data_IF_175357986815
#
_entry.id   IF_175357986815
#
_cell.length_a   1.000
_cell.length_b   1.000
_cell.length_c   1.000
_cell.angle_alpha   90.00
_cell.angle_beta   90.00
_cell.angle_gamma   90.00
#
_symmetry.space_group_name_H-M   'P 1'
#
loop_
_entity.id
_entity.type
_entity.pdbx_description
1 polymer ?
#
# COMPACT_ATOMS: atom_id res chain seq x y z
N UNK A 1 -14.36 13.98 -30.97
CA UNK A 1 -14.41 14.05 -29.92
C UNK A 1 -14.72 12.65 -28.86
N UNK A 2 -13.26 12.18 -28.34
CA UNK A 2 -13.37 11.73 -27.44
C UNK A 2 -13.77 11.72 -26.06
N UNK A 3 -15.00 10.91 -25.74
CA UNK A 3 -15.82 10.77 -24.37
C UNK A 3 -14.51 10.68 -23.46
N UNK A 4 -14.88 11.99 -22.69
CA UNK A 4 -13.99 11.99 -20.97
C UNK A 4 -14.21 10.78 -19.99
N UNK A 5 -13.74 9.35 -20.19
CA UNK A 5 -14.02 8.55 -18.81
C UNK A 5 -13.90 8.93 -17.47
N UNK A 6 -15.25 9.71 -16.77
CA UNK A 6 -15.59 9.97 -15.72
C UNK A 6 -15.21 8.87 -14.84
N UNK A 7 -13.64 9.03 -14.44
CA UNK A 7 -13.44 7.65 -13.28
C UNK A 7 -14.56 8.12 -12.45
N UNK A 8 -15.73 7.04 -11.47
CA UNK A 8 -16.20 7.37 -11.07
C UNK A 8 -15.19 6.52 -9.70
N UNK A 9 -14.97 8.05 -8.48
CA UNK A 9 -14.40 7.38 -7.24
C UNK A 9 -15.67 6.39 -6.55
N UNK A 10 -14.86 5.38 -5.82
CA UNK A 10 -15.87 4.16 -5.27
C UNK A 10 -17.06 4.50 -4.80
N UNK A 11 -18.02 4.46 -4.84
CA UNK A 11 -19.45 5.00 -4.02
C UNK A 11 -19.08 4.67 -2.46
N UNK A 12 -18.35 4.01 -2.25
CA UNK A 12 -18.06 2.92 -1.08
C UNK A 12 -16.80 4.29 -0.31
N UNK A 13 -16.99 4.26 1.64
CA UNK A 13 -16.05 4.52 2.30
C UNK A 13 -14.64 3.45 1.93
N UNK A 14 -13.49 4.49 1.32
CA UNK A 14 -12.05 3.92 1.06
C UNK A 14 -11.58 3.40 2.35
N UNK A 15 -12.21 4.08 3.57
CA UNK A 15 -11.51 3.72 4.68
C UNK A 15 -12.63 2.52 5.38
N UNK A 16 -11.82 1.51 5.28
CA UNK A 16 -12.81 0.30 6.11
C UNK A 16 -13.22 -0.01 7.54
N UNK A 17 -14.63 0.18 7.63
CA UNK A 17 -15.42 -0.16 8.83
C UNK A 17 -14.84 -0.88 9.57
N UNK A 18 -14.47 -0.58 11.07
CA UNK A 18 -14.00 -1.37 12.03
C UNK A 18 -14.18 -2.94 12.11
N UNK A 19 -15.44 -3.37 11.56
CA UNK A 19 -16.53 -4.72 11.59
C UNK A 19 -16.66 -5.45 10.28
N UNK A 20 -15.58 -4.70 9.39
CA UNK A 20 -14.92 -6.03 8.34
C UNK A 20 -14.52 -6.75 8.66
N UNK A 21 -14.46 -8.29 7.73
CA UNK A 21 -13.88 -9.81 8.21
C UNK A 21 -12.08 -9.41 7.11
N UNK A 22 -11.63 -8.65 8.76
CA UNK A 22 -10.14 -8.37 8.44
C UNK A 22 -9.12 -9.60 7.90
N UNK A 23 -10.07 -10.66 8.80
CA UNK A 23 -8.47 -11.93 8.55
C UNK A 23 -9.11 -12.36 7.32
N UNK A 24 -9.76 -12.09 6.13
CA UNK A 24 -10.22 -12.26 4.65
C UNK A 24 -9.38 -11.58 4.18
N UNK A 25 -9.16 -10.28 4.51
CA UNK A 25 -8.45 -9.56 3.77
C UNK A 25 -6.96 -9.88 3.75
N UNK A 26 -6.20 -10.37 4.80
CA UNK A 26 -5.12 -10.63 4.95
C UNK A 26 -4.82 -12.14 4.11
N UNK A 27 -5.69 -13.01 4.28
CA UNK A 27 -5.81 -14.71 3.29
C UNK A 27 -5.75 -14.35 1.69
N UNK A 28 -6.66 -13.32 1.31
CA UNK A 28 -6.84 -13.29 0.59
C UNK A 28 -5.27 -12.52 -0.72
N UNK A 29 -4.86 -11.43 0.46
CA UNK A 29 -3.55 -10.50 -0.27
C UNK A 29 -2.63 -11.85 -0.20
N UNK A 30 -1.83 -12.69 0.80
CA UNK A 30 -1.12 -13.57 0.86
C UNK A 30 -1.02 -14.47 -0.20
N UNK A 31 -2.78 -14.88 -0.41
CA UNK A 31 -2.89 -15.76 -1.65
C UNK A 31 -2.51 -15.17 -2.86
N UNK A 32 -3.06 -14.27 -3.57
CA UNK A 32 -2.58 -12.94 -4.49
C UNK A 32 -0.82 -12.90 -4.97
N UNK A 33 -0.32 -13.05 -3.59
CA UNK A 33 0.97 -12.39 -3.53
C UNK A 33 1.88 -13.76 -3.88
N UNK A 34 1.22 -14.54 -3.23
CA UNK A 34 2.22 -16.43 -3.92
C UNK A 34 2.03 -16.48 -5.38
N UNK A 35 0.50 -16.52 -5.83
CA UNK A 35 -0.11 -16.45 -7.45
C UNK A 35 1.00 -15.38 -8.07
N UNK A 36 1.12 -14.34 -7.59
CA UNK A 36 1.66 -12.98 -8.35
C UNK A 36 3.47 -13.45 -8.61
N UNK A 37 3.92 -14.04 -7.40
CA UNK A 37 5.63 -14.15 -7.30
C UNK A 37 5.92 -16.03 -8.03
N UNK A 38 5.16 -16.42 -8.33
CA UNK A 38 4.94 -17.84 -8.78
C UNK A 38 5.01 -17.48 -10.18
N UNK A 39 4.08 -16.64 -10.92
CA UNK A 39 4.05 -16.14 -12.32
C UNK A 39 5.40 -15.09 -12.99
N UNK A 40 5.94 -14.34 -11.87
CA UNK A 40 7.31 -13.56 -12.19
C UNK A 40 8.50 -14.58 -11.67
N UNK A 41 8.32 -16.01 -11.83
CA UNK A 41 9.44 -16.26 -10.87
C UNK A 41 10.08 -15.99 -9.99
N UNK A 42 10.09 -15.33 -8.77
CA UNK A 42 10.18 -14.63 -7.42
C UNK A 42 10.13 -15.48 -6.68
N UNK A 43 10.56 -15.32 -5.67
CA UNK A 43 10.37 -16.94 -4.27
C UNK A 43 9.88 -15.93 -3.35
N UNK A 44 8.45 -15.82 -3.04
CA UNK A 44 7.94 -15.60 -1.80
C UNK A 44 8.42 -16.36 -0.11
N UNK A 45 9.60 -16.42 0.25
CA UNK A 45 10.07 -17.22 1.70
C UNK A 45 9.28 -16.98 2.44
N UNK A 46 9.14 -18.06 3.73
CA UNK A 46 8.63 -17.90 4.51
C UNK A 46 8.83 -16.27 5.64
N UNK A 47 9.87 -15.74 5.26
CA UNK A 47 9.99 -14.14 5.77
C UNK A 47 9.64 -13.23 5.33
N UNK A 48 9.46 -13.22 3.87
CA UNK A 48 8.40 -12.16 3.14
C UNK A 48 6.96 -12.52 3.08
N UNK A 49 6.85 -13.57 3.23
CA UNK A 49 5.18 -13.87 3.87
C UNK A 49 4.65 -13.04 4.76
N UNK A 50 5.63 -13.41 6.35
CA UNK A 50 5.28 -12.92 7.46
C UNK A 50 5.33 -11.82 7.58
N UNK A 51 6.05 -10.78 6.51
CA UNK A 51 6.26 -9.71 7.15
C UNK A 51 5.20 -9.14 6.46
N UNK A 52 4.74 -9.60 4.85
CA UNK A 52 3.32 -9.30 4.18
C UNK A 52 2.44 -9.20 5.57
N UNK A 53 2.27 -10.55 5.61
CA UNK A 53 1.29 -10.84 7.09
C UNK A 53 1.09 -9.52 8.35
N UNK A 54 2.43 -9.35 8.54
CA UNK A 54 2.57 -7.87 9.57
C UNK A 54 1.92 -6.67 9.35
N UNK A 55 2.54 -6.81 7.87
CA UNK A 55 2.19 -5.39 7.12
C UNK A 55 0.18 -5.54 6.86
N UNK A 56 -0.58 -6.58 6.18
CA UNK A 56 -1.91 -6.80 6.38
C UNK A 56 -2.75 -6.80 7.50
N UNK A 57 -2.10 -6.81 8.88
CA UNK A 57 -2.42 -7.59 10.27
C UNK A 57 -3.54 -5.80 10.83
N UNK A 58 -3.58 -4.97 9.93
CA UNK A 58 -4.32 -3.38 10.51
C UNK A 58 -4.10 -2.96 9.30
N UNK A 59 -5.16 -1.79 8.93
CA UNK A 59 -5.44 -0.61 7.67
C UNK A 59 -4.06 0.07 8.17
N UNK A 60 -3.56 0.35 9.46
CA UNK A 60 -3.04 1.08 9.74
C UNK A 60 -1.53 1.08 9.04
N UNK A 61 -0.98 2.09 8.19
CA UNK A 61 0.68 1.75 7.93
C UNK A 61 1.86 1.54 8.94
N UNK A 62 2.02 0.65 9.03
CA UNK A 62 3.54 -0.20 9.99
C UNK A 62 4.65 0.17 9.65
N UNK A 63 5.52 0.98 10.82
CA UNK A 63 6.85 1.20 10.60
C UNK A 63 7.64 -0.07 10.67
N UNK A 64 8.96 -0.20 9.98
CA UNK A 64 9.82 -0.99 9.72
C UNK A 64 10.25 -1.42 11.74
N UNK A 65 10.49 -0.62 12.15
CA UNK A 65 10.54 -0.83 13.57
C UNK A 65 9.54 -1.87 14.31
N UNK A 66 8.22 -1.66 14.00
CA UNK A 66 7.58 -2.05 14.54
C UNK A 66 7.75 -3.63 13.84
N UNK A 67 7.46 -3.99 12.71
CA UNK A 67 7.51 -4.90 12.14
C UNK A 67 8.38 -6.05 12.37
N UNK A 68 9.92 -5.36 13.02
CA UNK A 68 11.31 -6.22 13.68
C UNK A 68 10.53 -6.29 14.72
N UNK A 69 9.93 -6.09 16.04
CA UNK A 69 9.44 -6.24 17.42
C UNK A 69 7.82 -7.38 16.72
N UNK A 70 7.72 -7.47 15.91
CA UNK A 70 6.79 -8.58 15.35
C UNK A 70 7.55 -10.30 15.13
N UNK A 71 8.89 -10.11 14.70
CA UNK A 71 9.42 -11.26 13.68
C UNK A 71 9.95 -12.00 14.97
N UNK A 72 10.39 -12.99 14.44
CA UNK A 72 10.89 -13.42 15.63
C UNK A 72 12.55 -13.86 15.22
N UNK A 73 13.52 -13.61 15.87
CA UNK A 73 15.24 -13.26 15.71
C UNK A 73 15.86 -14.00 16.83
N UNK A 74 17.60 -14.30 16.57
CA UNK A 74 18.26 -14.50 17.53
C UNK A 74 18.51 -13.78 18.75
N UNK A 75 17.95 -12.56 18.83
CA UNK A 75 17.76 -11.61 20.12
C UNK A 75 16.73 -11.84 20.41
N UNK A 76 15.63 -12.23 19.71
CA UNK A 76 13.81 -11.52 20.43
C UNK A 76 13.79 -10.58 19.02
N UNK A 77 14.45 -10.35 18.23
CA UNK A 77 14.21 -9.24 17.14
C UNK A 77 15.30 -9.79 15.81
N UNK A 78 14.09 -9.70 14.62
CA UNK A 78 14.97 -10.20 13.27
C UNK A 78 15.71 -8.77 13.39
N UNK A 79 17.05 -9.00 12.66
CA UNK A 79 18.12 -8.16 12.32
C UNK A 79 17.53 -6.57 11.06
N UNK A 80 17.58 -6.04 11.55
CA UNK A 80 17.08 -4.72 10.58
C UNK A 80 17.56 -5.02 9.15
N UNK A 81 18.96 -5.43 8.95
CA UNK A 81 19.10 -5.01 7.38
C UNK A 81 18.34 -6.58 6.87
N UNK A 82 17.77 -7.16 7.28
CA UNK A 82 17.13 -8.54 7.21
C UNK A 82 15.80 -7.73 6.61
N UNK A 83 15.03 -7.09 7.73
CA UNK A 83 13.81 -6.30 7.42
C UNK A 83 13.36 -5.69 6.06
N UNK A 84 14.51 -4.36 6.11
CA UNK A 84 14.90 -3.59 4.64
C UNK A 84 14.72 -4.24 3.97
N UNK A 85 15.70 -5.42 3.85
CA UNK A 85 15.97 -6.15 1.84
C UNK A 85 14.98 -6.64 2.12
N UNK A 86 13.79 -7.52 2.87
CA UNK A 86 12.69 -8.04 2.67
C UNK A 86 11.76 -6.89 2.25
N UNK A 87 11.30 -5.43 2.95
CA UNK A 87 10.43 -4.49 2.80
C UNK A 87 10.54 -3.95 1.20
N UNK A 88 12.02 -3.70 1.13
CA UNK A 88 12.44 -3.58 -0.67
C UNK A 88 11.87 -4.33 -1.59
N UNK A 89 12.24 -5.80 -1.43
CA UNK A 89 11.28 -6.95 -2.19
C UNK A 89 10.12 -6.61 -1.97
N UNK A 90 9.48 -6.69 -0.96
CA UNK A 90 8.07 -6.61 -1.36
C UNK A 90 7.12 -5.24 -1.91
N UNK A 91 8.30 -4.18 -1.94
CA UNK A 91 7.56 -3.07 -2.52
C UNK A 91 8.10 -3.31 -4.08
N UNK A 92 9.40 -3.60 -4.31
CA UNK A 92 9.89 -4.01 -5.89
C UNK A 92 8.37 -5.07 -6.41
N UNK A 93 8.11 -5.62 -5.86
CA UNK A 93 6.94 -6.41 -6.39
C UNK A 93 5.84 -6.08 -6.48
N UNK A 94 5.44 -5.08 -5.49
CA UNK A 94 4.09 -4.26 -5.94
C UNK A 94 2.92 -4.72 -4.69
N UNK A 95 3.55 -5.26 -3.69
CA UNK A 95 3.10 -6.09 -3.08
C UNK A 95 2.71 -5.45 -1.80
N UNK A 96 3.78 -3.70 -1.90
CA UNK A 96 3.36 -3.55 -0.37
C UNK A 96 3.60 -1.79 -0.93
N UNK A 97 3.07 -0.96 -0.38
CA UNK A 97 3.90 0.58 -0.35
C UNK A 97 4.56 1.07 0.84
N UNK A 98 5.41 1.96 0.33
CA UNK A 98 5.85 2.71 1.43
C UNK A 98 5.35 4.09 1.60
N UNK A 99 4.52 4.40 2.55
CA UNK A 99 4.06 5.88 2.96
C UNK A 99 5.48 7.02 3.77
N UNK A 100 6.00 7.30 2.48
CA UNK A 100 6.89 8.48 2.88
C UNK A 100 6.29 9.52 3.83
N UNK A 101 5.85 10.29 3.93
CA UNK A 101 5.52 11.32 4.89
C UNK A 101 5.28 10.49 6.55
N UNK A 102 5.32 9.20 6.40
CA UNK A 102 5.01 8.40 7.96
C UNK A 102 6.06 7.65 7.80
N UNK A 103 7.42 7.42 7.09
CA UNK A 103 8.42 6.62 6.98
C UNK A 103 7.53 5.04 7.44
N UNK A 104 6.41 4.76 7.17
CA UNK A 104 5.65 3.11 7.22
C UNK A 104 5.18 2.45 5.66
N UNK A 105 4.65 1.52 5.96
CA UNK A 105 4.25 0.53 4.89
C UNK A 105 2.67 0.13 4.86
N UNK A 106 2.28 -0.14 3.84
CA UNK A 106 0.61 -0.16 3.81
C UNK A 106 0.86 -1.27 2.62
N UNK A 107 0.01 -2.66 2.84
CA UNK A 107 -0.40 -3.38 1.44
C UNK A 107 -0.79 -2.94 0.32
N UNK A 108 -0.60 -3.31 -0.59
CA UNK A 108 -0.99 -2.71 -1.93
C UNK A 108 -2.31 -3.75 -2.54
N UNK A 109 -3.60 -3.15 -2.75
CA UNK A 109 -4.65 -3.85 -2.67
C UNK A 109 -5.14 -4.31 -4.08
N UNK A 110 -4.32 -4.25 -5.37
CA UNK A 110 -4.35 -4.09 -6.48
C UNK A 110 -2.84 -4.69 -7.24
N UNK A 111 -1.69 -5.28 -6.68
CA UNK A 111 -0.52 -5.99 -7.16
C UNK A 111 -0.44 -6.19 -8.08
N UNK A 112 -1.42 -6.72 -8.99
CA UNK A 112 -0.90 -6.87 -10.45
C UNK A 112 -1.21 -6.12 -11.35
N UNK A 113 -1.92 -4.69 -11.26
CA UNK A 113 -2.22 -3.61 -11.55
C UNK A 113 -0.62 -2.76 -11.36
N UNK A 114 -0.55 -2.07 -12.98
CA UNK A 114 0.41 -0.61 -12.77
C UNK A 114 -0.40 0.17 -12.84
N UNK A 115 -0.28 0.35 -11.50
CA UNK A 115 -0.95 1.66 -10.73
C UNK A 115 -0.11 3.04 -10.38
N UNK A 116 -0.18 3.96 -9.91
CA UNK A 116 0.57 5.00 -9.44
C UNK A 116 -0.22 5.08 -8.33
N UNK A 117 0.23 4.98 -7.00
CA UNK A 117 0.00 4.66 -5.66
C UNK A 117 -0.61 6.16 -5.07
N UNK A 118 -2.09 6.32 -4.52
CA UNK A 118 -2.23 7.72 -4.40
C UNK A 118 -3.05 6.95 -3.61
N UNK A 119 -2.34 7.69 -1.81
CA UNK A 119 -2.81 7.10 -0.70
C UNK A 119 -4.21 8.59 -0.13
N UNK A 120 -5.12 8.33 0.73
CA UNK A 120 -5.60 9.18 1.65
C UNK A 120 -5.13 8.53 3.38
N UNK A 121 -4.50 9.13 4.02
CA UNK A 121 -4.16 9.34 5.31
C UNK A 121 -4.89 9.68 6.14
N UNK A 122 -5.41 9.46 7.09
CA UNK A 122 -6.40 9.70 8.06
C UNK A 122 -5.61 10.55 9.34
N UNK A 123 -5.30 11.74 9.25
CA UNK A 123 -4.67 12.20 11.19
C UNK A 123 -5.43 11.87 12.52
N UNK A 124 -6.69 11.64 12.07
CA UNK A 124 -7.75 11.00 13.33
C UNK A 124 -7.49 9.63 13.77
N UNK A 125 -7.85 8.76 12.71
CA UNK A 125 -7.44 7.76 13.15
C UNK A 125 -6.55 6.58 12.58
N UNK A 126 -5.47 7.05 12.04
CA UNK A 126 -4.15 6.59 11.41
C UNK A 126 -4.15 5.74 10.45
N UNK A 127 -5.26 5.61 10.00
CA UNK A 127 -5.48 4.81 8.78
C UNK A 127 -5.52 5.43 7.30
N UNK A 128 -4.45 4.67 6.41
CA UNK A 128 -4.19 4.80 5.24
C UNK A 128 -5.51 3.97 4.26
N UNK A 129 -5.98 4.88 2.97
CA UNK A 129 -6.59 4.33 1.89
C UNK A 129 -5.72 3.95 1.10
N UNK A 130 -5.59 3.42 -0.09
CA UNK A 130 -4.99 3.54 -1.29
C UNK A 130 -6.29 3.61 -2.25
N UNK A 131 -6.81 4.62 -3.37
CA UNK A 131 -7.34 4.90 -4.41
C UNK A 131 -6.93 4.61 -5.80
N UNK A 132 -7.57 4.70 -6.33
CA UNK A 132 -7.17 4.50 -8.31
C UNK A 132 -7.67 5.74 -8.58
N UNK A 133 -7.41 6.64 -9.41
CA UNK A 133 -8.23 7.51 -10.06
C UNK A 133 -6.90 8.07 -11.48
N UNK A 134 -7.53 7.32 -12.28
CA UNK A 134 -6.83 7.95 -13.90
C UNK A 134 -6.71 9.25 -14.38
N UNK A 135 -7.75 9.92 -13.84
CA UNK A 135 -7.72 11.15 -14.25
C UNK A 135 -6.09 11.79 -12.95
N UNK A 136 -6.50 11.86 -12.38
CA UNK A 136 -5.16 12.44 -11.67
C UNK A 136 -3.92 11.54 -12.21
N UNK A 137 -3.80 10.08 -12.68
CA UNK A 137 -2.65 9.70 -13.33
C UNK A 137 -2.41 10.33 -14.12
N UNK A 138 -3.46 10.46 -15.30
CA UNK A 138 -3.28 11.31 -16.52
C UNK A 138 -2.96 12.79 -16.31
N UNK A 139 -3.05 13.15 -15.36
CA UNK A 139 -2.54 14.55 -14.96
C UNK A 139 -1.20 14.96 -14.68
N UNK A 140 -0.38 13.84 -13.79
CA UNK A 140 0.30 13.52 -13.66
C UNK A 140 1.64 13.39 -14.88
N UNK A 141 1.13 12.76 -15.62
CA UNK A 141 1.62 12.23 -16.90
C UNK A 141 1.97 13.41 -17.62
N UNK A 142 0.65 14.23 -17.91
CA UNK A 142 0.90 15.52 -18.36
C UNK A 142 1.51 16.48 -17.91
N UNK A 143 1.81 16.74 -16.57
CA UNK A 143 2.75 17.73 -16.10
C UNK A 143 4.10 17.52 -16.40
N UNK A 144 4.48 16.05 -16.34
CA UNK A 144 5.40 15.27 -16.67
C UNK A 144 6.27 15.42 -17.69
N UNK A 145 5.06 15.21 -18.83
CA UNK A 145 5.18 15.29 -20.39
C UNK A 145 6.02 16.78 -20.39
N UNK A 146 4.41 17.80 -20.20
CA UNK A 146 5.18 19.31 -20.46
C UNK A 146 6.60 20.04 -19.96
N UNK A 147 7.13 18.75 -18.81
CA UNK A 147 8.52 19.69 -18.23
C UNK A 147 9.67 18.97 -19.27
N UNK A 148 9.54 17.86 -20.25
CA UNK A 148 10.08 17.37 -20.99
C UNK A 148 10.34 15.96 -19.06
N UNK A 149 9.65 15.44 -18.51
CA UNK A 149 10.37 14.79 -17.56
C UNK A 149 9.66 12.96 -18.03
N UNK A 150 10.38 12.20 -17.98
CA UNK A 150 10.05 10.57 -18.38
C UNK A 150 9.60 10.45 -16.44
N UNK A 151 8.20 10.10 -16.86
CA UNK A 151 7.70 9.88 -15.49
C UNK A 151 7.89 8.48 -15.08
N UNK A 152 9.00 7.99 -14.49
CA UNK A 152 8.88 6.10 -14.24
C UNK A 152 7.63 6.29 -13.13
N UNK A 153 7.87 6.94 -11.80
CA UNK A 153 7.22 6.25 -10.80
C UNK A 153 6.60 7.80 -9.98
N UNK A 154 5.07 7.75 -9.29
CA UNK A 154 5.00 8.52 -8.98
C UNK A 154 3.94 7.87 -7.54
N UNK A 155 4.21 8.55 -6.67
CA UNK A 155 3.07 8.31 -5.33
C UNK A 155 2.82 9.64 -4.78
N UNK A 156 1.29 9.93 -4.20
CA UNK A 156 0.68 10.81 -3.68
C UNK A 156 0.39 10.56 -2.54
N UNK A 157 0.29 11.50 -1.55
CA UNK A 157 -0.12 11.37 -0.44
C UNK A 157 -1.01 12.65 0.29
N UNK A 158 -2.31 12.27 0.70
CA UNK A 158 -2.80 12.97 0.82
C UNK A 158 -3.72 13.25 2.43
N UNK A 159 -3.33 14.01 3.14
CA UNK A 159 -3.37 13.82 4.28
C UNK A 159 -4.84 14.91 5.00
N UNK A 160 -5.63 14.23 5.85
CA UNK A 160 -6.61 15.20 5.71
C UNK A 160 -7.69 14.36 7.22
N UNK A 161 -9.20 14.18 7.35
CA UNK A 161 -9.35 13.11 7.73
C UNK A 161 -10.36 12.48 7.11
N UNK A 162 -10.92 11.01 7.46
CA UNK A 162 -11.80 10.08 6.97
C UNK A 162 -13.52 10.79 7.53
N UNK A 163 -13.98 10.08 6.54
CA UNK A 163 -15.87 10.39 7.11
C UNK A 163 -15.86 10.53 7.95
N UNK A 164 -15.48 8.98 8.89
CA UNK A 164 -15.68 8.58 10.24
C UNK A 164 -15.29 9.65 11.51
N UNK A 165 -13.95 9.84 11.09
CA UNK A 165 -13.14 11.14 12.05
C UNK A 165 -13.46 12.50 11.87
N UNK A 166 -14.11 12.85 10.46
CA UNK A 166 -14.64 14.01 10.76
C UNK A 166 -15.77 14.06 11.14
N UNK A 167 -16.86 13.59 10.97
CA UNK A 167 -18.09 13.47 11.88
C UNK A 167 -18.00 13.23 13.63
N UNK A 168 -16.87 13.13 14.19
CA UNK A 168 -16.54 13.36 15.42
C UNK A 168 -15.97 14.39 16.27
N UNK A 169 -15.39 15.33 15.08
CA UNK A 169 -14.54 16.69 15.77
C UNK A 169 -15.58 17.74 15.68
#
# INVERSE_FOLDING_TARGET
MKTAHASRLPASDPFPLASHDHAGCVRDALSQAAALCERRGVRLTELRRRVLEIVWESHSPVGAYEIMERLPGERGRAAPPTVYRTLDFLCREGLVHRIDSLNAFVGCTAPEALHRALFLICRGCRNAAEIHDGTLEGSLERVAAAAGFGLERATVELTGLCAHCRGRA
#
